data_IF_069972217236
#
_entry.id   IF_069972217236
#
_cell.length_a   1.000
_cell.length_b   1.000
_cell.length_c   1.000
_cell.angle_alpha   90.00
_cell.angle_beta   90.00
_cell.angle_gamma   90.00
#
_symmetry.space_group_name_H-M   'P 1'
#
loop_
_entity.id
_entity.type
_entity.pdbx_description
1 polymer ?
#
# COMPACT_ATOMS: atom_id res chain seq x y z
N UNK A 1 3.63 -2.79 9.08
CA UNK A 1 4.94 -3.31 8.89
C UNK A 1 5.74 -1.74 9.71
N UNK A 2 6.80 -2.17 9.31
CA UNK A 2 7.63 -0.42 9.77
C UNK A 2 8.67 -0.45 9.05
N UNK A 3 8.78 1.12 8.62
CA UNK A 3 9.54 1.62 8.05
C UNK A 3 10.01 2.73 8.28
N UNK A 4 11.38 3.09 7.52
CA UNK A 4 12.19 4.06 8.14
C UNK A 4 11.81 5.49 7.39
N UNK A 5 11.91 6.55 8.30
CA UNK A 5 11.44 7.93 7.86
C UNK A 5 11.73 8.19 6.68
N UNK A 6 13.11 7.90 6.46
CA UNK A 6 13.67 8.02 5.16
C UNK A 6 13.29 7.79 3.74
N UNK A 7 12.52 6.53 3.99
CA UNK A 7 11.41 5.99 2.83
C UNK A 7 10.69 6.63 2.38
N UNK A 8 10.55 7.79 3.18
CA UNK A 8 8.70 8.44 2.49
C UNK A 8 10.16 9.73 2.06
N UNK A 9 11.15 10.09 2.57
CA UNK A 9 11.82 11.20 1.32
C UNK A 9 12.03 10.81 0.02
N UNK A 10 12.36 9.26 -0.65
CA UNK A 10 12.62 8.93 -1.56
C UNK A 10 10.92 8.62 -2.28
N UNK A 11 9.91 8.17 -1.61
CA UNK A 11 8.82 7.60 -2.38
C UNK A 11 7.93 8.50 -2.44
N UNK A 12 8.10 9.61 -1.61
CA UNK A 12 7.12 10.46 -1.34
C UNK A 12 5.66 9.87 -0.46
N UNK A 13 4.68 11.13 -0.10
CA UNK A 13 3.90 10.77 1.54
C UNK A 13 2.36 9.79 0.70
N UNK A 14 1.51 9.17 1.30
CA UNK A 14 0.24 8.56 0.91
C UNK A 14 -0.63 9.56 0.05
N UNK A 15 -1.07 8.55 -0.94
CA UNK A 15 -2.40 9.60 -1.88
C UNK A 15 -3.38 9.97 -0.92
N UNK A 16 -3.90 10.91 -0.60
CA UNK A 16 -5.25 11.29 0.13
C UNK A 16 -6.58 10.77 -0.95
N UNK A 17 -6.41 10.66 -1.96
CA UNK A 17 -7.65 10.47 -3.16
C UNK A 17 -8.07 9.24 -2.69
N UNK A 18 -6.94 8.23 -1.80
CA UNK A 18 -8.06 6.88 -1.89
C UNK A 18 -8.28 6.56 -0.10
N UNK A 19 -9.37 6.06 0.38
CA UNK A 19 -9.81 5.74 1.44
C UNK A 19 -9.37 4.27 2.64
N UNK A 20 -9.08 4.12 1.24
CA UNK A 20 -8.27 2.44 1.17
C UNK A 20 -7.14 2.04 0.91
N UNK A 21 -6.54 1.46 1.03
CA UNK A 21 -5.39 0.77 0.16
C UNK A 21 -4.41 1.81 -0.12
N UNK A 22 -4.80 2.70 0.45
CA UNK A 22 -2.86 4.05 0.66
C UNK A 22 -2.32 3.37 0.76
N UNK A 23 -1.37 2.44 1.82
CA UNK A 23 -0.61 1.91 1.90
C UNK A 23 -0.08 1.00 0.85
N UNK A 24 -0.99 0.26 0.22
CA UNK A 24 -0.28 -0.68 -1.00
C UNK A 24 -0.25 0.07 -2.15
N UNK A 25 -1.21 1.35 -2.51
CA UNK A 25 -0.19 2.34 -3.75
C UNK A 25 0.91 2.49 -3.11
N UNK A 26 1.31 3.28 -1.79
CA UNK A 26 2.90 3.62 -1.68
C UNK A 26 3.88 2.52 -1.69
N UNK A 27 3.33 0.87 -1.33
CA UNK A 27 4.10 0.08 -0.99
C UNK A 27 4.80 -0.12 -2.57
N UNK A 28 3.69 -0.23 -3.56
CA UNK A 28 3.92 -0.48 -5.25
C UNK A 28 4.85 0.54 -5.48
N UNK A 29 5.04 1.83 -5.03
CA UNK A 29 5.64 3.00 -5.56
C UNK A 29 7.09 2.77 -4.83
N UNK A 30 6.99 2.26 -3.57
CA UNK A 30 8.18 2.05 -3.03
C UNK A 30 8.78 1.38 -3.72
N UNK A 31 8.40 0.38 -3.85
CA UNK A 31 8.92 -0.96 -4.56
C UNK A 31 9.61 -0.79 -6.51
N UNK A 32 8.90 -0.14 -7.05
CA UNK A 32 8.93 0.52 -7.73
C UNK A 32 10.56 1.30 -8.11
N UNK A 33 10.45 2.02 -6.97
CA UNK A 33 11.70 3.02 -6.36
C UNK A 33 12.56 2.19 -5.90
N UNK A 34 12.96 1.23 -6.12
CA UNK A 34 13.80 0.36 -5.26
C UNK A 34 14.05 0.17 -4.10
N UNK A 35 13.08 0.07 -3.45
CA UNK A 35 13.38 0.27 -1.82
C UNK A 35 13.52 -1.18 -1.49
N UNK A 36 14.23 -1.21 -0.40
CA UNK A 36 14.88 -2.77 0.18
C UNK A 36 14.12 -3.14 1.43
N UNK A 37 13.15 -4.35 1.24
CA UNK A 37 12.55 -4.96 2.35
C UNK A 37 12.70 -6.18 2.65
N UNK A 38 12.26 -6.74 3.64
CA UNK A 38 12.59 -8.21 4.42
C UNK A 38 11.29 -8.26 4.79
N UNK A 39 11.19 -9.32 5.08
CA UNK A 39 9.60 -10.43 5.30
C UNK A 39 10.14 -11.25 6.40
N UNK A 40 9.77 -10.88 7.94
CA UNK A 40 10.30 -11.55 8.81
C UNK A 40 9.35 -12.85 8.84
N UNK A 41 9.98 -14.12 8.98
CA UNK A 41 9.08 -15.28 9.42
C UNK A 41 8.29 -15.77 10.16
N UNK A 42 8.64 -14.26 11.15
CA UNK A 42 7.84 -14.72 12.63
C UNK A 42 6.40 -13.61 12.57
N UNK A 43 5.56 -14.62 13.44
CA UNK A 43 4.29 -13.30 13.31
C UNK A 43 4.70 -12.31 14.66
N UNK A 44 4.65 -11.24 14.34
CA UNK A 44 5.04 -9.69 15.39
C UNK A 44 3.56 -9.37 15.65
N UNK A 45 2.76 -9.65 14.96
CA UNK A 45 1.31 -8.77 15.12
C UNK A 45 0.17 -9.48 15.16
N UNK A 46 -0.66 -9.22 16.05
CA UNK A 46 -2.26 -10.20 15.89
C UNK A 46 -3.06 -8.69 15.61
N UNK A 47 -3.67 -9.17 14.10
CA UNK A 47 -4.56 -8.18 14.07
C UNK A 47 -6.29 -8.65 13.89
N UNK A 48 -6.53 -7.31 14.91
CA UNK A 48 -8.41 -7.24 15.18
C UNK A 48 -9.12 -7.54 14.02
N UNK A 49 -10.14 -8.05 13.69
CA UNK A 49 -10.79 -7.81 12.61
C UNK A 49 -12.55 -7.79 13.14
N UNK A 50 -12.98 -6.37 12.76
CA UNK A 50 -14.12 -5.84 12.71
C UNK A 50 -15.42 -5.42 11.81
N UNK A 51 -16.21 -5.94 11.72
CA UNK A 51 -17.43 -5.75 10.87
C UNK A 51 -17.47 -4.66 10.53
N UNK A 52 -17.07 -3.82 11.27
CA UNK A 52 -17.29 -2.30 11.07
C UNK A 52 -15.95 -1.21 10.02
N UNK A 53 -15.15 -2.20 10.02
CA UNK A 53 -13.47 -1.61 9.44
C UNK A 53 -13.63 -1.81 8.16
N UNK A 54 -13.13 -0.81 7.80
CA UNK A 54 -12.51 -0.02 6.46
C UNK A 54 -12.32 -1.27 5.44
N UNK A 55 -11.57 -2.66 6.11
CA UNK A 55 -11.29 -4.36 5.28
C UNK A 55 -13.04 -4.56 4.96
N UNK A 56 -13.52 -4.15 5.48
CA UNK A 56 -15.02 -5.40 5.44
C UNK A 56 -16.06 -4.71 4.74
N UNK A 57 -15.44 -3.53 4.61
CA UNK A 57 -16.31 -2.46 3.76
C UNK A 57 -16.21 -2.28 1.82
N UNK A 58 -17.19 -2.74 1.38
CA UNK A 58 -17.79 -3.59 -0.15
C UNK A 58 -17.03 -2.31 -1.21
N UNK A 59 -17.74 -1.38 -0.38
CA UNK A 59 -17.61 -0.35 -1.70
C UNK A 59 -15.90 0.07 -1.75
N UNK A 60 -15.56 0.05 -0.76
CA UNK A 60 -13.82 0.08 -1.13
C UNK A 60 -13.01 -0.82 -1.76
N UNK A 61 -13.35 -2.16 -1.92
CA UNK A 61 -12.70 -2.72 -2.77
C UNK A 61 -12.33 -2.60 -3.84
N UNK A 62 -13.42 -1.67 -4.87
CA UNK A 62 -13.13 -1.25 -6.40
C UNK A 62 -11.62 -0.33 -5.86
N UNK A 63 -11.13 0.35 -4.89
CA UNK A 63 -10.03 1.24 -4.61
C UNK A 63 -9.23 0.44 -5.14
N UNK A 64 -9.15 -1.41 -4.62
CA UNK A 64 -8.01 -2.09 -5.25
C UNK A 64 -7.91 -1.95 -6.83
N UNK A 65 -8.64 -2.18 -7.46
CA UNK A 65 -8.76 -2.27 -8.67
C UNK A 65 -7.79 -1.02 -9.42
N UNK A 66 -8.60 0.29 -8.93
CA UNK A 66 -7.72 1.39 -9.50
C UNK A 66 -6.69 2.08 -9.32
N UNK A 67 -6.16 0.95 -7.60
CA UNK A 67 -4.60 1.46 -7.32
C UNK A 67 -3.53 0.73 -8.32
N UNK A 68 -4.15 -0.92 -8.57
CA UNK A 68 -3.57 -1.76 -9.56
C UNK A 68 -3.62 -1.51 -10.64
N UNK A 69 -4.28 -0.68 -11.52
CA UNK A 69 -4.58 -0.03 -12.51
C UNK A 69 -3.60 0.85 -13.12
N UNK A 70 -3.69 1.62 -12.15
CA UNK A 70 -2.63 3.53 -11.78
C UNK A 70 -0.77 2.27 -11.85
N UNK A 71 -1.12 1.33 -11.34
CA UNK A 71 0.53 0.76 -10.98
C UNK A 71 0.60 0.24 -12.26
N UNK A 72 0.10 -0.64 -12.73
CA UNK A 72 0.42 -1.14 -14.51
C UNK A 72 0.59 -0.19 -15.39
N UNK A 73 -0.16 1.12 -15.91
CA UNK A 73 -0.02 2.54 -16.17
C UNK A 73 1.62 2.37 -16.24
N UNK A 74 1.95 3.07 -14.84
CA UNK A 74 3.26 3.15 -14.96
C UNK A 74 4.41 2.71 -15.14
N UNK A 75 3.79 1.08 -15.87
CA UNK A 75 5.05 -0.09 -15.99
C UNK A 75 4.83 0.20 -17.39
N UNK A 76 3.32 0.11 -17.91
CA UNK A 76 3.63 0.55 -19.62
C UNK A 76 4.08 1.32 -20.32
N UNK A 77 4.32 2.50 -19.77
CA UNK A 77 4.99 3.63 -20.61
C UNK A 77 6.61 3.42 -20.88
N UNK A 78 7.17 2.12 -20.65
CA UNK A 78 7.87 2.19 -21.18
C UNK A 78 8.89 0.87 -22.12
#
# INVERSE_FOLDING_TARGET
MLIRRSAFDKTGLFNTAYHTGDFIDWFIRAKEAGLQYAMLPNTVTLRRLHRAGLASQVQYHKEFAHILKAALDRRTVY
#
